data_IF_193789444772
#
_entry.id   IF_193789444772
#
_cell.length_a   1.000
_cell.length_b   1.000
_cell.length_c   1.000
_cell.angle_alpha   90.00
_cell.angle_beta   90.00
_cell.angle_gamma   90.00
#
_symmetry.space_group_name_H-M   'P 1'
#
loop_
_entity.id
_entity.type
_entity.pdbx_description
1 polymer ?
#
# COMPACT_ATOMS: atom_id res chain seq x y z
N UNK A 1 -34.36 9.09 -21.22
CA UNK A 1 -33.30 8.17 -21.79
C UNK A 1 -32.19 8.30 -20.49
N UNK A 2 -31.75 6.74 -20.59
CA UNK A 2 -30.96 6.43 -19.05
C UNK A 2 -29.59 6.97 -18.80
N UNK A 3 -29.18 7.81 -18.31
CA UNK A 3 -27.92 7.93 -18.02
C UNK A 3 -27.54 7.24 -17.46
N UNK A 4 -26.36 5.90 -18.17
CA UNK A 4 -25.81 5.26 -17.62
C UNK A 4 -24.34 5.98 -17.25
N UNK A 5 -24.10 6.06 -15.75
CA UNK A 5 -23.27 6.77 -15.23
C UNK A 5 -21.70 5.74 -15.64
N UNK A 6 -21.58 5.61 -16.57
CA UNK A 6 -20.30 5.04 -16.70
C UNK A 6 -19.33 5.15 -16.01
N UNK A 7 -18.75 4.83 -14.83
CA UNK A 7 -17.42 5.02 -14.14
C UNK A 7 -16.64 5.06 -14.59
N UNK A 8 -15.44 6.32 -14.70
CA UNK A 8 -14.55 6.16 -16.02
C UNK A 8 -13.26 5.35 -15.64
N UNK A 9 -12.96 4.53 -16.58
CA UNK A 9 -12.61 2.86 -16.56
C UNK A 9 -10.92 3.46 -15.10
N UNK A 10 -10.23 4.32 -15.95
CA UNK A 10 -9.61 5.38 -14.77
C UNK A 10 -9.85 5.23 -13.39
N UNK A 11 -11.17 5.82 -12.95
CA UNK A 11 -11.61 6.17 -11.43
C UNK A 11 -12.04 5.06 -10.61
N UNK A 12 -12.02 3.62 -11.55
CA UNK A 12 -12.01 2.51 -11.09
C UNK A 12 -11.09 2.21 -10.79
N UNK A 13 -10.10 2.05 -11.65
CA UNK A 13 -8.79 1.83 -10.81
C UNK A 13 -7.69 2.60 -9.97
N UNK A 14 -8.12 4.16 -9.65
CA UNK A 14 -7.55 4.57 -8.81
C UNK A 14 -8.30 4.24 -7.74
N UNK A 15 -9.97 4.19 -7.44
CA UNK A 15 -10.77 3.56 -6.35
C UNK A 15 -9.85 2.10 -6.07
N UNK A 16 -9.64 1.52 -6.65
CA UNK A 16 -8.75 -0.09 -6.40
C UNK A 16 -7.64 0.31 -5.82
N UNK A 17 -6.59 1.05 -6.62
CA UNK A 17 -5.25 1.25 -6.28
C UNK A 17 -5.75 1.74 -4.31
N UNK A 18 -6.23 2.90 -3.99
CA UNK A 18 -6.80 3.25 -3.10
C UNK A 18 -7.33 1.82 -1.83
N UNK A 19 -7.84 1.66 -2.03
CA UNK A 19 -8.48 0.75 -1.15
C UNK A 19 -7.13 -0.64 -0.82
N UNK A 20 -6.42 -0.86 -1.99
CA UNK A 20 -5.49 -1.47 -1.90
C UNK A 20 -4.56 -1.16 -0.82
N UNK A 21 -4.06 0.04 -1.12
CA UNK A 21 -2.95 0.90 -0.02
C UNK A 21 -3.76 0.46 1.42
N UNK A 22 -5.34 1.17 1.70
CA UNK A 22 -5.28 1.64 2.82
C UNK A 22 -5.53 -0.34 3.72
N UNK A 23 -6.17 -1.31 2.96
CA UNK A 23 -5.63 -2.54 3.19
C UNK A 23 -4.51 -2.97 3.53
N UNK A 24 -3.57 -2.41 3.17
CA UNK A 24 -2.22 -2.66 3.68
C UNK A 24 -1.73 -2.05 5.14
N UNK A 25 -2.34 -0.81 4.77
CA UNK A 25 -1.67 0.20 6.08
C UNK A 25 -2.76 -0.57 7.19
N UNK A 26 -4.01 -0.68 7.03
CA UNK A 26 -4.44 -1.57 7.95
C UNK A 26 -4.13 -2.64 8.71
N UNK A 27 -3.60 -3.52 7.91
CA UNK A 27 -2.61 -4.91 8.04
C UNK A 27 -1.39 -4.65 9.16
N UNK A 28 -0.68 -3.55 8.56
CA UNK A 28 0.66 -3.34 9.00
C UNK A 28 0.46 -2.58 10.17
N UNK A 29 -0.36 -1.61 10.13
CA UNK A 29 -0.91 -0.94 11.83
C UNK A 29 -1.65 -2.09 12.66
N UNK A 30 -1.62 -3.19 12.56
CA UNK A 30 -2.31 -4.07 13.67
C UNK A 30 -0.93 -5.14 14.08
N UNK A 31 -0.37 -5.17 13.16
CA UNK A 31 1.12 -5.66 13.42
C UNK A 31 2.42 -4.48 14.57
N UNK A 32 1.95 -3.19 14.07
CA UNK A 32 2.84 -2.29 14.61
C UNK A 32 1.84 -2.08 16.19
N UNK A 33 0.91 -2.02 16.23
CA UNK A 33 0.07 -2.18 17.58
C UNK A 33 0.30 -3.26 17.98
N UNK A 34 0.66 -4.52 17.86
CA UNK A 34 1.21 -5.57 18.47
C UNK A 34 2.00 -5.29 18.91
N UNK A 35 3.32 -5.01 18.75
CA UNK A 35 4.59 -5.05 18.93
C UNK A 35 4.68 -3.99 20.27
N UNK A 36 3.75 -2.90 19.85
CA UNK A 36 3.66 -1.62 20.63
C UNK A 36 3.38 -2.07 21.93
N UNK A 37 2.05 -2.76 22.24
CA UNK A 37 1.45 -3.51 23.92
C UNK A 37 2.42 -4.12 24.28
N UNK A 38 3.05 -4.80 23.41
CA UNK A 38 3.63 -6.01 23.68
C UNK A 38 5.39 -5.43 24.79
N UNK A 39 5.70 -4.13 23.92
CA UNK A 39 6.76 -3.82 25.12
C UNK A 39 6.39 -2.31 25.91
N UNK A 40 4.69 -1.83 25.58
CA UNK A 40 4.36 -0.87 26.76
C UNK A 40 3.77 -1.86 28.42
N UNK A 41 4.26 -3.33 28.24
CA UNK A 41 4.30 -4.28 29.89
C UNK A 41 2.77 -3.92 30.15
N UNK A 42 1.56 -3.41 29.26
CA UNK A 42 0.52 -3.20 29.80
C UNK A 42 -0.38 -4.48 29.65
N UNK A 43 0.00 -5.56 30.80
CA UNK A 43 -0.51 -6.88 30.94
C UNK A 43 -2.07 -7.06 30.08
N UNK A 44 -1.69 -8.45 28.84
CA UNK A 44 -2.29 -9.33 28.39
C UNK A 44 -2.27 -9.93 27.35
N UNK A 45 -1.56 -9.89 26.34
CA UNK A 45 -0.70 -10.89 25.74
C UNK A 45 -0.83 -12.16 26.16
N UNK A 46 -1.98 -12.96 26.33
CA UNK A 46 -1.65 -14.30 26.53
C UNK A 46 -0.59 -15.45 25.74
N UNK A 47 -0.53 -14.42 24.51
CA UNK A 47 0.58 -15.11 23.55
C UNK A 47 2.01 -14.70 23.80
N UNK A 48 3.12 -15.84 23.48
CA UNK A 48 4.47 -15.98 23.84
C UNK A 48 5.15 -14.99 22.71
N UNK A 49 6.15 -15.16 22.64
CA UNK A 49 6.88 -14.51 21.68
C UNK A 49 6.61 -15.24 19.98
N UNK A 50 7.03 -16.21 20.29
CA UNK A 50 6.67 -17.43 19.19
C UNK A 50 5.59 -17.15 18.31
N UNK A 51 4.29 -16.91 18.96
CA UNK A 51 2.80 -16.62 18.66
C UNK A 51 2.52 -14.74 18.24
N UNK A 52 3.62 -14.21 18.68
CA UNK A 52 4.13 -13.20 18.56
C UNK A 52 4.74 -12.84 16.82
N UNK A 53 5.81 -13.82 16.99
CA UNK A 53 6.02 -14.05 15.57
C UNK A 53 5.63 -14.60 14.55
N UNK A 54 4.53 -15.35 14.75
CA UNK A 54 3.64 -16.07 13.83
C UNK A 54 2.74 -15.16 13.52
N UNK A 55 2.10 -14.36 14.22
CA UNK A 55 1.38 -13.48 13.93
C UNK A 55 1.97 -12.27 12.82
N UNK A 56 3.44 -11.97 13.16
CA UNK A 56 4.00 -11.14 12.37
C UNK A 56 4.13 -11.51 10.58
N UNK A 57 4.52 -13.26 10.81
CA UNK A 57 4.80 -13.96 9.63
C UNK A 57 3.52 -13.78 8.62
N UNK A 58 2.58 -14.00 9.50
CA UNK A 58 0.71 -13.41 8.59
C UNK A 58 0.51 -12.68 8.24
N UNK A 59 1.16 -11.40 9.05
CA UNK A 59 1.26 -9.76 8.46
C UNK A 59 1.60 -9.98 7.38
N UNK A 60 2.91 -10.36 6.86
CA UNK A 60 3.57 -10.09 6.16
C UNK A 60 3.23 -11.04 4.63
N UNK A 61 2.45 -12.06 5.12
CA UNK A 61 1.74 -13.19 4.06
C UNK A 61 0.78 -12.26 3.33
N UNK A 62 0.16 -11.35 4.46
CA UNK A 62 -0.95 -10.83 3.48
C UNK A 62 -0.57 -9.31 3.19
N UNK A 63 0.40 -8.74 3.35
CA UNK A 63 0.72 -7.79 3.02
C UNK A 63 1.40 -8.04 1.74
N UNK A 64 2.24 -9.41 1.28
CA UNK A 64 2.37 -9.85 0.48
C UNK A 64 1.57 -10.21 -0.69
N UNK A 65 0.39 -10.41 -0.70
CA UNK A 65 -0.71 -10.93 -1.42
C UNK A 65 -1.05 -9.53 -1.81
N UNK A 66 -1.46 -8.80 -0.48
CA UNK A 66 -1.92 -7.01 -1.09
C UNK A 66 -1.03 -6.51 -2.35
N UNK A 67 0.63 -6.34 -2.03
CA UNK A 67 1.72 -5.86 -3.05
C UNK A 67 1.39 -6.94 -4.04
N UNK A 68 1.24 -8.47 -4.38
CA UNK A 68 1.63 -8.56 -5.57
C UNK A 68 0.13 -8.30 -6.48
N UNK A 69 -1.56 -7.89 -5.46
CA UNK A 69 -2.86 -7.07 -6.20
C UNK A 69 -2.31 -6.07 -6.90
N UNK A 70 -1.17 -4.94 -6.34
CA UNK A 70 -0.81 -3.87 -6.41
C UNK A 70 0.28 -3.87 -8.11
N UNK A 71 0.90 -4.96 -8.12
CA UNK A 71 1.72 -4.85 -9.36
C UNK A 71 1.43 -5.44 -10.05
N UNK A 72 -0.23 -6.31 -9.80
CA UNK A 72 -0.88 -6.57 -11.46
C UNK A 72 -1.98 -5.63 -11.74
N UNK A 73 -1.80 -4.30 -10.60
CA UNK A 73 -2.39 -3.15 -11.64
C UNK A 73 -1.26 -2.64 -12.51
N UNK A 74 -0.23 -2.72 -11.73
CA UNK A 74 1.15 -1.89 -12.84
C UNK A 74 1.21 -2.55 -13.81
N UNK A 75 1.10 -3.77 -14.23
CA UNK A 75 1.32 -4.38 -15.12
C UNK A 75 0.26 -5.31 -16.22
N UNK A 76 -0.92 -4.98 -15.38
CA UNK A 76 -1.90 -5.63 -16.77
C UNK A 76 -3.07 -4.34 -16.58
N UNK A 77 -3.58 -3.72 -15.87
CA UNK A 77 -4.39 -2.48 -15.70
C UNK A 77 -3.85 -1.26 -15.75
N UNK A 78 -2.65 -0.48 -15.76
CA UNK A 78 -2.10 0.64 -16.35
C UNK A 78 -1.87 0.46 -17.70
N UNK A 79 -1.31 -0.50 -18.17
CA UNK A 79 -0.69 -0.02 -20.22
C UNK A 79 -1.98 -0.71 -20.22
N UNK A 80 -3.18 -1.36 -20.22
CA UNK A 80 -4.19 -1.19 -20.56
C UNK A 80 -4.86 -0.54 -20.68
N UNK A 81 -5.14 0.10 -19.78
CA UNK A 81 -5.70 1.61 -20.12
C UNK A 81 -5.01 3.07 -20.81
N UNK A 82 -3.94 2.96 -20.55
CA UNK A 82 -2.70 3.76 -21.71
C UNK A 82 -2.93 3.44 -23.11
N UNK A 83 -3.16 2.51 -23.31
CA UNK A 83 -3.65 1.87 -24.30
C UNK A 83 -5.11 2.56 -25.00
N UNK A 84 -5.98 2.50 -24.03
CA UNK A 84 -7.12 2.99 -24.53
C UNK A 84 -7.33 4.25 -24.46
N UNK A 85 -6.24 5.17 -23.96
CA UNK A 85 -6.55 6.27 -24.15
C UNK A 85 -5.52 7.06 -25.10
N UNK A 86 -4.17 6.76 -25.40
CA UNK A 86 -3.73 6.60 -26.48
C UNK A 86 -4.51 6.18 -27.95
N UNK A 87 -5.62 5.27 -28.07
CA UNK A 87 -6.14 5.39 -28.92
C UNK A 87 -7.55 6.20 -29.28
N UNK A 88 -7.83 7.72 -28.86
CA UNK A 88 -8.08 8.49 -28.43
C UNK A 88 -10.20 8.38 -28.20
N UNK A 89 -10.03 7.30 -27.57
CA UNK A 89 -11.57 6.30 -27.32
C UNK A 89 -12.43 7.79 -26.28
N UNK A 90 -11.14 7.87 -25.29
CA UNK A 90 -11.97 8.91 -24.14
C UNK A 90 -11.39 10.70 -24.59
N UNK A 91 -12.37 11.64 -24.60
CA UNK A 91 -11.97 12.65 -24.16
C UNK A 91 -11.52 12.85 -23.00
N UNK A 92 -10.39 13.21 -22.83
CA UNK A 92 -9.23 13.54 -21.36
C UNK A 92 -10.55 14.76 -20.32
N UNK A 93 -10.64 13.89 -19.69
CA UNK A 93 -11.02 14.63 -18.13
C UNK A 93 -10.43 15.96 -17.93
N UNK A 94 -10.98 17.10 -17.93
CA UNK A 94 -10.46 18.75 -17.60
C UNK A 94 -8.93 18.88 -18.09
N UNK A 95 -8.03 19.46 -16.75
CA UNK A 95 -6.93 19.30 -16.75
C UNK A 95 -5.98 18.40 -16.01
N UNK A 96 -6.50 16.98 -16.06
CA UNK A 96 -5.88 15.84 -15.62
C UNK A 96 -5.34 15.30 -16.47
N UNK A 97 -3.55 14.73 -16.41
CA UNK A 97 -2.97 14.19 -16.57
C UNK A 97 -2.88 12.25 -16.67
N UNK A 98 -3.81 11.70 -17.38
CA UNK A 98 -3.51 10.03 -16.97
C UNK A 98 -2.78 9.75 -16.52
N UNK A 99 -1.39 9.99 -17.48
CA UNK A 99 -0.12 9.25 -17.18
C UNK A 99 0.42 9.48 -16.11
N UNK A 100 0.70 10.92 -15.87
CA UNK A 100 1.51 11.40 -14.37
C UNK A 100 0.62 10.80 -13.28
N UNK A 101 -0.60 10.64 -13.28
CA UNK A 101 -1.76 9.94 -12.39
C UNK A 101 -0.83 8.71 -12.15
N UNK A 102 -0.94 7.72 -13.38
CA UNK A 102 -0.79 6.44 -13.60
C UNK A 102 0.76 6.20 -12.98
N UNK A 103 2.00 7.24 -13.52
CA UNK A 103 3.28 6.92 -12.77
C UNK A 103 2.94 7.12 -11.31
N UNK A 104 2.51 8.19 -10.60
CA UNK A 104 2.20 8.30 -9.27
C UNK A 104 2.19 7.01 -8.51
N UNK A 105 1.14 6.88 -9.05
CA UNK A 105 0.56 5.19 -8.48
C UNK A 105 1.62 4.33 -8.39
N UNK A 106 2.23 3.97 -9.41
CA UNK A 106 3.23 3.26 -9.70
C UNK A 106 4.10 3.26 -8.59
N UNK A 107 4.64 4.29 -8.45
CA UNK A 107 5.61 5.05 -7.39
C UNK A 107 5.28 4.62 -6.35
N UNK A 108 4.15 5.00 -6.17
CA UNK A 108 3.29 4.40 -4.63
C UNK A 108 3.51 3.12 -4.25
N UNK A 109 3.31 2.18 -5.35
CA UNK A 109 2.98 0.51 -5.10
C UNK A 109 4.66 0.05 -5.29
N UNK A 110 5.33 0.60 -5.66
CA UNK A 110 7.13 0.18 -5.55
C UNK A 110 7.45 0.75 -4.05
N UNK A 111 7.02 1.53 -4.12
CA UNK A 111 7.34 1.99 -2.34
C UNK A 111 6.65 1.22 -0.99
N UNK A 112 5.23 0.49 -1.30
CA UNK A 112 4.84 -0.35 -0.63
C UNK A 112 5.73 -1.87 -0.59
N UNK A 113 6.27 -2.37 -1.90
CA UNK A 113 7.17 -3.56 -2.05
C UNK A 113 8.79 -3.13 -1.64
N UNK A 114 9.03 -1.95 -1.80
CA UNK A 114 10.27 -1.95 -0.35
C UNK A 114 10.19 -1.86 0.60
N UNK A 115 9.25 -1.36 1.44
CA UNK A 115 8.93 -1.95 2.86
C UNK A 115 8.61 -3.15 2.98
N UNK A 116 7.79 -3.94 2.38
CA UNK A 116 7.85 -5.12 2.88
C UNK A 116 9.21 -5.58 2.52
N UNK A 117 9.52 -5.54 1.37
CA UNK A 117 11.22 -6.38 1.77
C UNK A 117 12.02 -5.60 2.95
N UNK A 118 12.01 -4.41 3.04
CA UNK A 118 12.83 -4.44 4.48
C UNK A 118 12.47 -4.72 5.84
N UNK A 119 10.31 -5.22 5.87
CA UNK A 119 10.24 -5.63 6.77
C UNK A 119 10.19 -7.11 7.00
N UNK A 120 10.82 -8.20 6.23
CA UNK A 120 11.09 -9.27 5.51
C UNK A 120 12.35 -9.59 6.21
N UNK A 121 13.26 -8.36 5.86
CA UNK A 121 14.74 -8.83 5.98
C UNK A 121 15.08 -8.37 7.38
N UNK A 122 14.24 -7.18 7.91
CA UNK A 122 13.92 -7.55 9.54
C UNK A 122 13.49 -8.22 11.18
N UNK A 123 12.87 -9.08 10.07
CA UNK A 123 12.19 -10.21 10.86
C UNK A 123 13.00 -11.37 10.58
N UNK A 124 13.91 -11.30 9.20
CA UNK A 124 15.08 -12.72 9.41
C UNK A 124 16.43 -12.10 10.39
N UNK A 125 16.80 -11.05 10.53
CA UNK A 125 17.74 -10.63 11.38
C UNK A 125 17.72 -10.46 12.71
N UNK A 126 15.99 -10.27 13.18
CA UNK A 126 15.66 -10.51 14.70
C UNK A 126 15.53 -12.30 14.87
N UNK A 127 15.15 -13.14 14.23
CA UNK A 127 14.99 -14.20 14.29
C UNK A 127 16.53 -15.19 14.19
N UNK A 128 17.37 -14.79 13.42
CA UNK A 128 18.52 -14.66 13.39
C UNK A 128 19.64 -14.43 14.51
N UNK A 129 18.96 -13.15 15.55
CA UNK A 129 19.53 -13.29 16.57
C UNK A 129 20.62 -11.77 16.62
N UNK A 130 20.31 -11.34 14.91
CA UNK A 130 21.51 -10.17 14.72
C UNK A 130 21.40 -8.95 15.15
N UNK A 131 19.69 -8.94 15.42
CA UNK A 131 19.65 -7.01 15.79
C UNK A 131 18.70 -7.62 17.39
N UNK A 132 18.71 -6.71 18.45
CA UNK A 132 17.95 -6.99 19.57
C UNK A 132 16.18 -6.57 19.41
N UNK A 133 15.59 -7.01 20.65
CA UNK A 133 14.57 -6.72 20.57
C UNK A 133 13.53 -5.37 20.38
N UNK A 134 14.23 -4.26 20.95
CA UNK A 134 14.37 -3.17 21.39
C UNK A 134 14.00 -2.70 19.54
N UNK A 135 15.84 -3.14 19.06
CA UNK A 135 16.01 -2.55 17.63
C UNK A 135 14.74 -3.54 16.46
N UNK A 136 14.73 -4.47 16.51
CA UNK A 136 13.11 -4.62 16.02
C UNK A 136 12.68 -3.62 15.87
N UNK A 137 11.63 -4.12 17.55
CA UNK A 137 10.53 -3.14 17.49
C UNK A 137 10.55 -1.78 16.75
N UNK A 138 11.63 -1.29 17.43
CA UNK A 138 11.81 0.75 16.49
C UNK A 138 11.80 0.36 14.90
N UNK A 139 12.71 -1.01 14.40
CA UNK A 139 12.59 -0.51 13.10
C UNK A 139 11.18 -1.22 12.68
N UNK A 140 11.12 -1.87 13.04
CA UNK A 140 9.12 -2.80 12.65
C UNK A 140 8.00 -1.22 12.76
N UNK A 141 8.03 -0.48 13.68
CA UNK A 141 6.94 -0.02 13.52
C UNK A 141 7.56 1.69 13.16
N UNK A 142 8.67 1.55 12.93
CA UNK A 142 9.24 2.65 11.78
C UNK A 142 8.82 2.03 10.26
N UNK A 143 8.16 3.93 10.24
CA UNK A 143 7.69 3.73 8.38
C UNK A 143 9.18 4.53 8.42
N UNK A 144 10.17 4.33 7.38
CA UNK A 144 10.70 4.83 6.86
C UNK A 144 10.68 5.01 5.17
N UNK A 145 11.02 6.20 4.91
CA UNK A 145 10.72 6.73 3.31
C UNK A 145 9.47 7.86 2.87
N UNK A 146 9.25 8.60 1.76
CA UNK A 146 8.34 9.17 1.17
C UNK A 146 6.92 8.05 1.08
N UNK A 147 6.63 7.26 1.97
CA UNK A 147 5.41 6.65 1.59
C UNK A 147 4.28 7.18 2.18
N UNK A 148 4.46 8.26 3.22
CA UNK A 148 3.40 9.18 3.97
C UNK A 148 3.12 10.24 3.27
N UNK A 149 4.47 10.74 2.08
CA UNK A 149 3.96 12.24 1.29
C UNK A 149 3.50 11.57 0.15
N UNK A 150 3.98 10.66 -1.26
CA UNK A 150 3.96 9.89 -1.67
C UNK A 150 2.18 9.20 -1.46
N UNK A 151 1.40 8.52 -0.49
CA UNK A 151 0.25 8.50 -0.06
C UNK A 151 -0.81 10.16 -0.07
N UNK A 152 -0.35 10.94 0.62
CA UNK A 152 -0.61 12.31 0.66
C UNK A 152 -0.93 12.89 -0.98
N UNK A 153 0.30 13.01 -1.46
CA UNK A 153 0.38 13.48 -3.25
C UNK A 153 -1.09 12.67 -3.89
N UNK A 154 -1.03 11.27 -4.15
CA UNK A 154 -1.80 10.31 -4.10
C UNK A 154 -3.47 10.53 -3.96
N UNK A 155 -3.60 11.18 -2.61
CA UNK A 155 -4.63 11.37 -2.47
C UNK A 155 -5.17 13.24 -2.86
N UNK A 156 -4.42 14.08 -2.88
CA UNK A 156 -4.32 15.02 -3.61
C UNK A 156 -4.87 15.20 -4.84
N UNK A 157 -4.15 14.30 -5.80
CA UNK A 157 -3.99 14.03 -7.41
C UNK A 157 -5.79 13.25 -7.76
N UNK A 158 -5.88 12.34 -6.54
CA UNK A 158 -7.53 11.71 -6.64
C UNK A 158 -8.82 13.28 -6.30
N UNK A 159 -8.19 13.57 -5.50
CA UNK A 159 -9.56 14.98 -5.32
C UNK A 159 -9.03 15.86 -6.28
N UNK A 160 -8.05 15.93 -6.68
CA UNK A 160 -8.47 17.10 -8.41
C UNK A 160 -8.62 15.84 -9.35
N UNK A 161 -8.73 15.16 -9.40
CA UNK A 161 -9.42 14.49 -10.38
C UNK A 161 -10.68 14.22 -10.41
N UNK A 162 -11.62 14.08 -8.90
CA UNK A 162 -12.84 13.97 -8.78
C UNK A 162 -13.58 15.41 -8.46
N UNK A 163 -12.96 16.83 -8.79
CA UNK A 163 -13.52 17.94 -8.88
C UNK A 163 -13.48 18.21 -10.15
N UNK A 164 -12.55 17.62 -11.16
CA UNK A 164 -13.02 17.63 -12.47
C UNK A 164 -13.42 17.27 -13.26
N UNK A 165 -14.85 16.29 -12.64
CA UNK A 165 -15.89 15.73 -13.20
C UNK A 165 -16.95 16.38 -12.82
#
# INVERSE_FOLDING_TARGET
MTSSSAIHPVLNLINRCDALAQEFDSQFEQSCNLLRNLVDGNNQSAFGMDETLMSLRTTLEKCEAIVTSMLNCIYEDIPHLLDQLDSGTETGVGNWNPKQALDGISQLFYSYQELLLEKRELLADFTCEEISPTQFVQGWTSIHGDLASQRKQQVDDLADLLAAF
#
